data_IF_819339846447
#
_entry.id   IF_819339846447
#
_cell.length_a   1.000
_cell.length_b   1.000
_cell.length_c   1.000
_cell.angle_alpha   90.00
_cell.angle_beta   90.00
_cell.angle_gamma   90.00
#
_symmetry.space_group_name_H-M   'P 1'
#
loop_
_entity.id
_entity.type
_entity.pdbx_description
1 polymer ?
#
# COMPACT_ATOMS: atom_id res chain seq x y z
N UNK A 1 119.29 -8.13 -3.21
CA UNK A 1 118.76 -9.83 -3.46
C UNK A 1 117.43 -9.53 -2.78
N UNK A 2 117.22 -8.56 -2.15
CA UNK A 2 115.48 -8.92 -1.46
C UNK A 2 114.38 -8.86 -2.21
N UNK A 3 114.83 -8.20 -3.42
CA UNK A 3 113.35 -7.68 -4.23
C UNK A 3 112.25 -8.76 -4.92
N UNK A 4 113.18 -10.07 -5.39
CA UNK A 4 112.43 -11.07 -5.50
C UNK A 4 111.46 -11.72 -4.68
N UNK A 5 112.04 -11.99 -3.13
CA UNK A 5 111.52 -12.84 -2.66
C UNK A 5 110.19 -11.79 -2.56
N UNK A 6 109.94 -10.91 -1.95
CA UNK A 6 108.29 -9.96 -1.97
C UNK A 6 107.36 -10.14 -3.12
N UNK A 7 108.50 -11.03 -4.48
CA UNK A 7 107.58 -10.74 -5.66
C UNK A 7 107.11 -12.00 -5.75
N UNK A 8 107.59 -12.93 -4.97
CA UNK A 8 107.27 -14.59 -4.87
C UNK A 8 106.42 -14.90 -4.07
N UNK A 9 106.42 -14.01 -2.94
CA UNK A 9 105.64 -13.84 -1.77
C UNK A 9 103.91 -12.94 -2.19
N UNK A 10 104.22 -12.25 -2.99
CA UNK A 10 102.86 -11.21 -3.42
C UNK A 10 102.34 -12.28 -4.65
N UNK A 11 102.83 -13.23 -4.93
CA UNK A 11 102.66 -13.93 -6.06
C UNK A 11 101.31 -15.73 -5.85
N UNK A 12 102.32 -15.58 -4.56
CA UNK A 12 101.84 -17.09 -3.87
C UNK A 12 100.40 -16.99 -2.82
N UNK A 13 100.83 -15.33 -2.02
CA UNK A 13 99.52 -14.47 -1.31
C UNK A 13 98.26 -14.42 -2.47
N UNK A 14 98.74 -13.85 -3.55
CA UNK A 14 97.30 -13.81 -5.06
C UNK A 14 96.86 -15.43 -5.05
N UNK A 15 97.45 -16.54 -5.01
CA UNK A 15 97.09 -17.30 -6.17
C UNK A 15 96.41 -17.71 -4.71
N UNK A 16 96.74 -17.88 -3.43
CA UNK A 16 96.31 -18.87 -2.50
C UNK A 16 94.75 -17.80 -1.62
N UNK A 17 94.25 -16.39 -2.83
CA UNK A 17 93.37 -15.61 -2.76
C UNK A 17 92.56 -16.45 -3.47
N UNK A 18 93.00 -16.54 -4.71
CA UNK A 18 92.22 -17.07 -5.79
C UNK A 18 91.91 -18.52 -5.61
N UNK A 19 92.54 -19.45 -5.11
CA UNK A 19 92.19 -21.14 -4.55
C UNK A 19 91.02 -21.12 -3.46
N UNK A 20 91.04 -19.86 -2.81
CA UNK A 20 89.96 -19.71 -1.48
C UNK A 20 88.62 -18.96 -2.32
N UNK A 21 88.17 -18.45 -3.28
CA UNK A 21 87.41 -17.60 -4.11
C UNK A 21 86.52 -19.00 -4.92
N UNK A 22 86.96 -19.71 -5.27
CA UNK A 22 86.48 -21.17 -5.59
C UNK A 22 86.13 -22.32 -4.87
N UNK A 23 85.09 -21.76 -3.96
CA UNK A 23 84.68 -22.91 -2.78
C UNK A 23 83.09 -22.79 -3.62
N UNK A 24 83.16 -24.44 -4.11
CA UNK A 24 81.57 -24.86 -4.68
C UNK A 24 80.53 -25.05 -3.51
N UNK A 25 80.57 -24.58 -2.19
CA UNK A 25 79.84 -24.81 -1.55
C UNK A 25 78.51 -23.09 -1.48
N UNK A 26 77.86 -23.97 -2.10
CA UNK A 26 76.40 -23.15 -2.94
C UNK A 26 75.96 -23.22 -1.51
N UNK A 27 75.64 -21.57 -0.65
CA UNK A 27 74.46 -21.64 0.45
C UNK A 27 73.28 -22.21 -0.23
N UNK A 28 72.87 -23.37 0.61
CA UNK A 28 72.00 -23.81 0.73
C UNK A 28 70.95 -23.13 1.36
N UNK A 29 70.68 -21.76 0.71
CA UNK A 29 69.15 -21.20 1.34
C UNK A 29 67.91 -22.25 1.92
N UNK A 30 68.66 -22.68 3.29
CA UNK A 30 67.06 -23.04 3.68
C UNK A 30 66.18 -21.92 4.02
N UNK A 31 65.45 -21.97 2.93
CA UNK A 31 64.10 -20.94 2.84
C UNK A 31 63.32 -21.95 3.98
N UNK A 32 63.10 -21.46 5.06
CA UNK A 32 62.53 -21.62 6.51
C UNK A 32 60.96 -21.92 5.72
N UNK A 33 60.96 -22.91 5.64
CA UNK A 33 59.07 -23.07 5.40
C UNK A 33 58.31 -23.61 6.40
N UNK A 34 57.40 -21.74 6.65
CA UNK A 34 56.34 -22.18 8.13
C UNK A 34 55.19 -23.21 7.77
N UNK A 35 55.45 -24.50 8.46
CA UNK A 35 54.27 -25.43 8.00
C UNK A 35 52.98 -25.20 8.85
N UNK A 36 52.20 -25.44 8.78
CA UNK A 36 50.96 -24.88 9.77
C UNK A 36 50.35 -26.22 9.24
N UNK A 37 49.48 -27.06 10.46
CA UNK A 37 48.92 -28.03 10.38
C UNK A 37 47.30 -27.66 10.35
N UNK A 38 46.91 -28.62 8.98
CA UNK A 38 45.50 -28.14 8.22
C UNK A 38 44.49 -28.54 9.23
N UNK A 39 43.31 -27.81 10.12
CA UNK A 39 42.18 -28.32 10.79
C UNK A 39 40.91 -27.83 9.83
N UNK A 40 39.95 -28.48 9.69
CA UNK A 40 38.41 -28.96 9.33
C UNK A 40 37.96 -28.47 10.17
N UNK A 41 37.36 -27.22 10.04
CA UNK A 41 35.99 -26.74 10.89
C UNK A 41 35.12 -25.98 10.15
N UNK A 42 33.83 -25.90 10.62
CA UNK A 42 32.76 -25.01 9.63
C UNK A 42 33.02 -23.77 9.46
N UNK A 43 32.98 -23.50 8.35
CA UNK A 43 32.76 -21.90 8.17
C UNK A 43 31.68 -21.23 7.81
N UNK A 44 31.01 -20.48 8.82
CA UNK A 44 29.67 -19.64 8.56
C UNK A 44 30.25 -18.29 7.86
N UNK A 45 29.67 -18.33 6.65
CA UNK A 45 29.54 -17.07 5.73
C UNK A 45 28.46 -17.11 6.10
N UNK A 46 28.07 -15.65 6.65
CA UNK A 46 27.02 -14.66 7.25
C UNK A 46 27.01 -13.40 5.55
N UNK A 47 25.96 -12.92 4.73
CA UNK A 47 25.86 -12.11 3.78
C UNK A 47 24.85 -11.15 5.05
N UNK A 48 25.15 -10.00 4.54
CA UNK A 48 24.54 -9.25 5.59
C UNK A 48 23.96 -7.99 4.65
N UNK A 49 22.52 -7.65 4.34
CA UNK A 49 21.78 -6.75 3.22
C UNK A 49 21.04 -5.97 4.53
N UNK A 50 21.08 -4.63 4.07
CA UNK A 50 20.15 -3.96 4.68
C UNK A 50 19.05 -3.34 3.72
N UNK A 51 17.84 -3.09 4.33
CA UNK A 51 16.52 -2.99 3.52
C UNK A 51 15.75 -2.05 4.85
N UNK A 52 14.80 -1.34 3.74
CA UNK A 52 13.72 -0.34 4.79
C UNK A 52 12.44 -1.42 5.19
N UNK A 53 11.92 -1.28 6.08
CA UNK A 53 10.84 -2.04 6.43
C UNK A 53 9.71 -0.64 6.27
N UNK A 54 8.35 -1.09 6.17
CA UNK A 54 7.48 -0.54 5.51
C UNK A 54 6.31 -1.07 6.04
N UNK A 55 5.22 -0.44 6.41
CA UNK A 55 3.61 -1.05 6.31
C UNK A 55 3.44 -1.75 5.43
N UNK A 56 3.07 -3.29 5.41
CA UNK A 56 2.00 -3.53 4.48
C UNK A 56 1.04 -3.02 3.59
N UNK A 57 0.55 -2.26 4.70
CA UNK A 57 -0.63 -1.52 4.63
C UNK A 57 -1.15 -0.01 5.08
N UNK A 58 -1.54 0.71 4.07
CA UNK A 58 -1.64 2.19 5.03
C UNK A 58 -2.79 2.26 4.10
N UNK A 59 -3.46 3.48 4.58
CA UNK A 59 -4.82 3.45 4.74
C UNK A 59 -4.41 5.20 4.73
N UNK A 60 -5.11 6.22 4.09
CA UNK A 60 -5.16 7.42 4.15
C UNK A 60 -6.74 8.01 4.36
N UNK A 61 -7.22 8.69 5.79
CA UNK A 61 -8.65 8.58 5.86
C UNK A 61 -8.89 9.97 5.29
N UNK A 62 -10.35 10.17 4.87
CA UNK A 62 -10.63 12.02 4.57
C UNK A 62 -12.30 11.07 4.35
N UNK A 63 -12.75 12.28 5.02
CA UNK A 63 -14.52 12.83 4.73
C UNK A 63 -14.72 12.35 3.33
N UNK A 64 -16.19 12.00 2.49
CA UNK A 64 -16.66 12.12 1.54
C UNK A 64 -16.65 12.84 1.33
N UNK A 65 -17.28 13.85 2.24
CA UNK A 65 -17.85 15.31 1.95
C UNK A 65 -16.94 16.52 2.91
N UNK A 66 -16.93 17.28 2.47
CA UNK A 66 -16.40 18.46 3.11
C UNK A 66 -17.57 19.06 4.62
N UNK A 67 -17.10 19.29 5.67
CA UNK A 67 -17.86 20.00 6.85
C UNK A 67 -17.07 19.56 8.03
N UNK A 68 -17.71 20.37 8.93
CA UNK A 68 -16.89 20.31 10.25
C UNK A 68 -17.02 19.04 10.95
N UNK A 69 -15.94 19.08 11.66
CA UNK A 69 -15.91 18.26 12.90
C UNK A 69 -16.94 18.14 14.10
N UNK A 70 -17.54 17.18 14.21
CA UNK A 70 -18.50 17.67 15.62
C UNK A 70 -17.44 16.40 16.48
N UNK A 71 -17.06 15.14 16.69
CA UNK A 71 -16.15 14.35 17.19
C UNK A 71 -15.36 13.49 16.62
N UNK A 72 -13.77 13.48 17.47
CA UNK A 72 -13.45 12.35 17.39
C UNK A 72 -13.32 11.36 18.58
N UNK A 73 -13.36 10.12 18.61
CA UNK A 73 -13.39 8.91 19.09
C UNK A 73 -11.82 8.09 19.63
N UNK A 74 -11.20 8.94 18.95
CA UNK A 74 -9.94 7.98 18.35
C UNK A 74 -8.64 8.89 18.95
N UNK A 75 -7.64 8.74 19.61
CA UNK A 75 -6.56 8.85 19.78
C UNK A 75 -4.93 8.56 19.54
N UNK A 76 -4.31 9.65 19.04
CA UNK A 76 -2.86 9.13 18.11
C UNK A 76 -2.21 7.98 19.31
N UNK A 77 -2.02 6.64 18.21
CA UNK A 77 -1.90 5.18 18.79
C UNK A 77 -2.42 4.15 19.43
N UNK A 78 -3.76 4.80 19.31
CA UNK A 78 -5.01 3.86 19.14
C UNK A 78 -5.16 2.63 18.41
N UNK A 79 -5.42 1.48 18.78
CA UNK A 79 -5.59 0.83 17.98
C UNK A 79 -7.11 0.50 17.62
N UNK A 80 -7.47 0.31 16.31
CA UNK A 80 -9.23 0.09 15.78
C UNK A 80 -8.86 -1.28 14.64
N UNK A 81 -9.93 -0.98 14.89
CA UNK A 81 -10.53 -2.27 13.55
C UNK A 81 -11.77 -1.94 12.78
N UNK A 82 -11.59 -3.32 11.73
CA UNK A 82 -12.65 -2.29 10.51
C UNK A 82 -13.53 -2.07 10.60
N UNK A 83 -14.20 -1.20 10.64
CA UNK A 83 -15.78 -0.55 10.68
C UNK A 83 -15.49 0.40 11.78
N UNK A 84 -15.25 0.15 12.51
CA UNK A 84 -14.86 1.96 13.94
C UNK A 84 -15.02 3.00 13.21
N UNK A 85 -15.78 3.60 14.10
CA UNK A 85 -16.09 5.16 13.80
C UNK A 85 -15.36 6.03 14.51
N UNK A 86 -14.30 6.32 13.70
CA UNK A 86 -12.69 7.05 14.24
C UNK A 86 -13.52 8.74 14.00
N UNK A 87 -13.97 9.45 13.60
CA UNK A 87 -14.68 10.37 14.05
C UNK A 87 -16.17 10.74 13.17
N UNK A 88 -16.80 11.92 13.65
CA UNK A 88 -17.96 11.63 12.95
C UNK A 88 -17.99 13.53 12.52
N UNK A 89 -18.96 13.85 11.59
CA UNK A 89 -19.06 15.15 10.93
C UNK A 89 -20.07 15.59 11.37
N UNK A 90 -20.18 17.27 11.76
CA UNK A 90 -21.67 17.72 12.32
C UNK A 90 -22.36 18.13 10.60
N UNK A 91 -23.23 17.06 11.06
CA UNK A 91 -24.61 16.71 10.24
C UNK A 91 -26.13 17.33 10.96
N UNK A 92 -25.80 18.25 11.32
CA UNK A 92 -27.78 19.13 11.68
C UNK A 92 -27.80 19.46 10.14
N UNK A 93 -27.30 20.22 9.47
CA UNK A 93 -28.16 20.98 8.56
C UNK A 93 -28.41 19.68 6.98
N UNK A 94 -27.18 18.64 7.24
CA UNK A 94 -27.87 18.00 5.83
C UNK A 94 -29.02 16.91 6.69
N UNK A 95 -29.15 16.95 7.92
CA UNK A 95 -30.41 16.33 8.17
C UNK A 95 -31.46 17.06 8.34
N UNK A 96 -31.60 18.57 8.27
CA UNK A 96 -32.01 19.16 7.73
C UNK A 96 -32.96 19.51 6.71
N UNK A 97 -32.06 19.45 5.57
CA UNK A 97 -31.78 19.34 4.43
C UNK A 97 -32.95 18.29 3.79
N UNK A 98 -32.45 16.78 4.33
CA UNK A 98 -33.32 15.35 4.40
C UNK A 98 -34.64 15.49 4.59
N UNK A 99 -34.69 15.87 6.16
CA UNK A 99 -36.25 15.95 6.73
C UNK A 99 -36.84 16.97 5.58
N UNK A 100 -36.18 17.78 5.15
CA UNK A 100 -37.50 19.14 4.40
C UNK A 100 -37.85 18.01 3.22
N UNK A 101 -36.71 17.45 2.76
CA UNK A 101 -36.99 16.75 1.36
C UNK A 101 -37.77 15.17 1.31
N UNK A 102 -38.01 14.74 2.32
CA UNK A 102 -38.92 14.04 3.36
C UNK A 102 -40.56 14.62 3.10
N UNK A 103 -40.44 15.46 3.65
CA UNK A 103 -41.92 16.25 3.68
C UNK A 103 -42.70 16.94 2.26
N UNK A 104 -41.15 17.66 1.47
CA UNK A 104 -41.48 17.83 0.30
C UNK A 104 -42.40 15.98 -0.78
N UNK A 105 -41.95 15.55 -0.58
CA UNK A 105 -42.37 13.82 -0.81
C UNK A 105 -43.65 13.45 -0.68
N UNK A 106 -43.37 13.46 0.77
CA UNK A 106 -45.44 13.35 1.30
C UNK A 106 -46.23 14.10 0.85
N UNK A 107 -46.16 15.13 0.61
CA UNK A 107 -46.57 16.10 0.25
C UNK A 107 -47.23 15.98 -0.84
N UNK A 108 -46.12 15.59 -1.84
CA UNK A 108 -47.01 15.16 -3.36
C UNK A 108 -47.25 14.34 -3.69
N UNK A 109 -47.11 13.18 -2.60
CA UNK A 109 -47.63 12.04 -2.25
C UNK A 109 -48.92 11.97 -2.16
N UNK A 110 -49.72 12.94 -1.33
CA UNK A 110 -50.77 13.62 -0.57
C UNK A 110 -51.05 13.70 -1.61
N UNK A 111 -50.58 15.12 -2.41
CA UNK A 111 -51.55 15.50 -3.59
C UNK A 111 -51.82 14.92 -4.72
N UNK A 112 -50.76 14.07 -5.32
CA UNK A 112 -51.54 12.21 -5.96
C UNK A 112 -52.58 11.49 -5.64
N UNK A 113 -52.68 10.97 -4.43
CA UNK A 113 -53.35 10.30 -3.88
C UNK A 113 -55.08 11.20 -3.74
N UNK A 114 -54.95 12.28 -3.56
CA UNK A 114 -56.34 13.14 -3.61
C UNK A 114 -56.23 13.53 -5.78
N UNK A 115 -55.96 13.63 -6.46
CA UNK A 115 -56.21 13.49 -7.88
C UNK A 115 -56.28 12.39 -7.85
N UNK A 116 -55.40 11.39 -7.68
CA UNK A 116 -56.53 9.75 -8.13
C UNK A 116 -57.64 10.15 -7.38
N UNK A 117 -58.42 10.40 -6.10
CA UNK A 117 -59.53 9.81 -5.73
C UNK A 117 -60.49 10.90 -6.74
N UNK A 118 -60.04 11.94 -6.83
CA UNK A 118 -60.89 13.04 -7.66
C UNK A 118 -60.89 12.85 -9.04
N UNK A 119 -59.91 11.87 -9.58
CA UNK A 119 -60.77 11.22 -10.90
C UNK A 119 -61.48 10.29 -10.54
N UNK A 120 -61.53 9.41 -9.88
CA UNK A 120 -62.30 8.10 -9.82
C UNK A 120 -63.44 8.42 -9.25
N UNK A 121 -63.63 9.46 -8.37
CA UNK A 121 -65.03 9.86 -8.03
C UNK A 121 -65.73 11.02 -9.08
N UNK A 122 -65.10 11.56 -10.20
CA UNK A 122 -65.24 11.99 -11.92
C UNK A 122 -65.57 10.86 -12.90
N UNK A 123 -65.29 9.76 -12.38
CA UNK A 123 -65.14 8.89 -13.28
C UNK A 123 -66.53 7.98 -12.88
N UNK A 124 -66.48 8.01 -11.48
CA UNK A 124 -68.19 7.04 -11.35
C UNK A 124 -69.49 8.24 -11.19
N UNK A 125 -69.31 9.05 -11.48
CA UNK A 125 -70.43 9.98 -12.02
C UNK A 125 -70.22 10.19 -13.05
N UNK A 126 -69.58 10.79 -13.77
CA UNK A 126 -69.67 10.45 -15.50
C UNK A 126 -70.48 8.92 -15.82
N UNK A 127 -70.20 7.72 -15.30
CA UNK A 127 -70.84 6.06 -15.51
C UNK A 127 -71.96 6.78 -15.32
N UNK A 128 -72.54 7.20 -13.75
CA UNK A 128 -74.16 7.02 -13.77
C UNK A 128 -74.67 8.53 -14.75
N UNK A 129 -74.37 9.49 -15.07
CA UNK A 129 -75.00 10.13 -16.35
C UNK A 129 -74.97 9.24 -17.16
N UNK A 130 -74.57 9.08 -17.84
CA UNK A 130 -74.00 8.12 -19.07
C UNK A 130 -75.51 6.50 -18.75
N UNK A 131 -75.32 5.78 -17.97
CA UNK A 131 -76.63 5.21 -17.58
C UNK A 131 -77.91 5.72 -17.47
N UNK A 132 -77.96 6.63 -16.82
CA UNK A 132 -79.08 7.30 -16.83
C UNK A 132 -79.58 7.90 -18.00
N UNK A 133 -78.96 8.65 -19.19
CA UNK A 133 -79.16 9.21 -20.33
C UNK A 133 -79.53 7.73 -21.37
N UNK A 134 -78.78 6.56 -21.60
CA UNK A 134 -79.20 5.39 -21.92
C UNK A 134 -80.16 5.12 -21.44
N UNK A 135 -80.76 4.80 -20.22
CA UNK A 135 -82.14 4.77 -19.81
C UNK A 135 -83.49 5.42 -20.39
N UNK A 136 -83.51 7.16 -20.28
CA UNK A 136 -83.81 7.85 -20.48
C UNK A 136 -84.35 7.22 -22.33
N UNK A 137 -83.45 7.22 -22.80
CA UNK A 137 -83.28 7.17 -24.43
C UNK A 137 -83.89 5.50 -24.93
N UNK A 138 -83.71 4.45 -24.11
CA UNK A 138 -84.75 3.42 -24.20
C UNK A 138 -85.98 3.49 -23.67
N UNK A 139 -86.22 4.69 -22.66
CA UNK A 139 -88.02 4.55 -22.71
C UNK A 139 -88.75 5.67 -23.20
N UNK A 140 -87.68 7.14 -24.04
CA UNK A 140 -88.85 7.67 -24.91
C UNK A 140 -88.61 7.02 -26.45
N UNK A 141 -88.21 6.20 -26.86
CA UNK A 141 -88.10 5.10 -27.73
C UNK A 141 -89.02 3.77 -28.22
N UNK A 142 -89.52 3.31 -26.44
CA UNK A 142 -90.64 2.83 -26.33
C UNK A 142 -92.15 3.33 -26.00
N UNK A 143 -92.01 4.97 -26.18
CA UNK A 143 -93.03 5.50 -25.83
C UNK A 143 -93.61 5.91 -27.26
N UNK A 144 -92.82 6.16 -28.57
CA UNK A 144 -93.21 6.17 -29.99
C UNK A 144 -93.88 5.12 -30.52
N UNK A 145 -93.88 3.88 -30.01
CA UNK A 145 -94.40 3.01 -31.08
C UNK A 145 -95.51 2.71 -30.11
#
# INVERSE_FOLDING_TARGET
>A
MIRWRTITALLLCLILVSLTACNPFGDDEETTQQLVEVARGDLIVSVSGSGNIEASREARLSFGSGGRIDRIYVEEGDQVSKGEVLAELDTDALELAKTQAEVALTQAQLARTQAQLSQQTTEYELKNIRDTKDALELTLFNAQI
#
